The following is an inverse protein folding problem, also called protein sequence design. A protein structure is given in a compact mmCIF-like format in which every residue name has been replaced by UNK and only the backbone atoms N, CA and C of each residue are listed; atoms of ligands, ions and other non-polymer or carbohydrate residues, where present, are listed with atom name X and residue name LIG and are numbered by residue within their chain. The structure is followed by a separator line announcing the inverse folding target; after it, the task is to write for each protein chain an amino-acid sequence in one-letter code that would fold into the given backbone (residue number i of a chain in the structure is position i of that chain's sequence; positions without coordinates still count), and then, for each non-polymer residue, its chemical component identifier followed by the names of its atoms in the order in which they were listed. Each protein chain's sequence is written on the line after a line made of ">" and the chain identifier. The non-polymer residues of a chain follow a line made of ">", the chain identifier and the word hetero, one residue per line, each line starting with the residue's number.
data_IF_731870140945
#
_entry.id   IF_731870140945
#
_cell.length_a   1.000
_cell.length_b   1.000
_cell.length_c   1.000
_cell.angle_alpha   90.00
_cell.angle_beta   90.00
_cell.angle_gamma   90.00
#
_symmetry.space_group_name_H-M   'P 1'
#
loop_
_entity.id
_entity.type
_entity.pdbx_description
1 polymer ?
#
# COMPACT_ATOMS: atom_id res chain seq x y z
N UNK A 1 -43.28 -0.56 -17.37
CA UNK A 1 -42.44 -0.24 -16.29
C UNK A 1 -43.19 1.58 -16.40
N UNK A 2 -43.53 2.36 -15.99
CA UNK A 2 -43.95 3.55 -16.54
C UNK A 2 -42.84 4.41 -15.70
N UNK A 3 -42.16 5.46 -16.68
CA UNK A 3 -41.21 6.78 -16.14
C UNK A 3 -41.75 7.26 -15.16
N UNK A 4 -41.11 7.14 -14.00
CA UNK A 4 -41.35 8.12 -13.41
C UNK A 4 -40.39 9.26 -13.24
N UNK A 5 -41.65 10.81 -13.27
CA UNK A 5 -41.79 11.73 -13.65
C UNK A 5 -40.95 12.22 -12.57
N UNK A 6 -39.33 12.69 -11.81
CA UNK A 6 -38.89 13.33 -10.39
C UNK A 6 -39.97 15.16 -10.49
N UNK A 7 -39.36 15.78 -11.78
CA UNK A 7 -39.55 17.14 -11.62
C UNK A 7 -40.00 17.54 -13.47
N UNK A 8 -40.00 19.02 -13.30
CA UNK A 8 -40.23 19.52 -14.50
C UNK A 8 -39.26 20.52 -14.94
N UNK A 9 -38.76 20.21 -15.63
CA UNK A 9 -37.35 21.85 -15.81
C UNK A 9 -38.01 22.41 -16.94
N UNK A 10 -38.55 24.16 -16.62
CA UNK A 10 -38.95 25.25 -17.90
C UNK A 10 -37.66 25.09 -18.57
N UNK A 11 -37.22 25.16 -19.54
CA UNK A 11 -36.24 25.84 -20.31
C UNK A 11 -36.19 27.25 -20.98
N UNK A 12 -35.28 28.19 -20.99
CA UNK A 12 -35.63 29.15 -20.83
C UNK A 12 -36.42 30.04 -21.82
N UNK A 13 -36.60 29.12 -22.72
CA UNK A 13 -37.59 29.27 -24.01
C UNK A 13 -39.11 29.30 -23.77
N UNK A 14 -39.34 28.48 -22.86
CA UNK A 14 -40.86 28.51 -22.36
C UNK A 14 -41.92 26.81 -22.17
N UNK A 15 -40.99 26.16 -22.99
CA UNK A 15 -40.57 24.92 -23.32
C UNK A 15 -41.07 23.57 -22.07
N UNK A 16 -41.63 23.07 -21.59
CA UNK A 16 -40.85 22.28 -20.26
C UNK A 16 -40.83 21.09 -21.08
N UNK A 17 -39.64 19.84 -20.21
CA UNK A 17 -39.13 19.33 -20.71
C UNK A 17 -39.41 18.07 -19.18
N UNK A 18 -39.71 16.66 -18.80
CA UNK A 18 -39.72 15.98 -18.14
C UNK A 18 -38.20 15.43 -17.79
N UNK A 19 -38.19 15.87 -16.32
CA UNK A 19 -36.85 15.17 -15.84
C UNK A 19 -37.14 13.93 -15.29
N UNK A 20 -36.35 12.90 -15.79
CA UNK A 20 -36.36 11.15 -15.65
C UNK A 20 -35.84 10.86 -14.79
N UNK A 21 -36.54 10.45 -13.42
CA UNK A 21 -35.69 9.48 -12.63
C UNK A 21 -34.98 8.40 -13.21
N UNK A 22 -33.54 8.69 -13.59
CA UNK A 22 -32.81 7.42 -13.89
C UNK A 22 -32.36 6.57 -12.83
N UNK A 23 -32.34 5.35 -12.99
CA UNK A 23 -32.28 4.65 -11.48
C UNK A 23 -30.53 5.07 -11.64
N UNK A 24 -29.93 5.00 -10.28
CA UNK A 24 -28.84 5.03 -9.75
C UNK A 24 -27.90 4.13 -10.69
N UNK A 25 -27.34 4.18 -11.31
CA UNK A 25 -26.22 3.28 -12.19
C UNK A 25 -25.47 2.44 -10.94
N UNK A 26 -25.89 0.96 -10.97
CA UNK A 26 -25.68 0.14 -10.16
C UNK A 26 -24.13 0.19 -9.96
N UNK A 27 -23.55 0.17 -8.54
CA UNK A 27 -21.81 0.40 -8.70
C UNK A 27 -21.13 -1.17 -9.21
N UNK A 28 -20.30 -0.67 -10.20
CA UNK A 28 -19.84 -1.62 -10.90
C UNK A 28 -19.25 -3.20 -10.20
N UNK A 29 -19.00 -2.61 -9.14
CA UNK A 29 -17.89 -3.58 -8.30
C UNK A 29 -18.94 -3.77 -6.93
N UNK A 30 -18.95 -5.26 -6.81
CA UNK A 30 -19.73 -5.48 -5.69
C UNK A 30 -18.68 -5.21 -4.36
N UNK A 31 -19.10 -5.72 -3.06
CA UNK A 31 -18.49 -5.33 -2.05
C UNK A 31 -17.29 -6.28 -2.27
N UNK A 32 -16.12 -5.63 -1.57
CA UNK A 32 -14.92 -6.57 -1.49
C UNK A 32 -15.01 -8.11 -1.34
N UNK A 33 -15.84 -8.62 0.26
CA UNK A 33 -15.98 -9.76 0.26
C UNK A 33 -16.61 -10.64 -0.35
N UNK A 34 -17.55 -10.38 -1.62
CA UNK A 34 -17.91 -10.93 -2.34
C UNK A 34 -17.13 -11.18 -3.39
N UNK A 35 -16.08 -10.95 -3.53
CA UNK A 35 -15.36 -10.86 -5.13
C UNK A 35 -14.58 -12.55 -4.89
N UNK A 36 -14.73 -12.81 -6.35
CA UNK A 36 -14.20 -14.34 -6.21
C UNK A 36 -12.65 -13.72 -6.77
N UNK A 37 -11.85 -14.76 -6.11
CA UNK A 37 -10.31 -14.63 -6.42
C UNK A 37 -10.01 -14.30 -7.60
N UNK A 38 -10.32 -14.53 -8.85
CA UNK A 38 -9.90 -14.03 -9.88
C UNK A 38 -10.44 -12.61 -10.09
N UNK A 39 -11.16 -12.12 -9.63
CA UNK A 39 -11.66 -10.91 -9.76
C UNK A 39 -10.64 -9.78 -8.96
N UNK A 40 -10.57 -10.76 -7.73
CA UNK A 40 -9.32 -9.83 -6.72
C UNK A 40 -8.17 -9.70 -7.02
N UNK A 41 -7.71 -11.28 -7.75
CA UNK A 41 -6.30 -10.65 -8.15
C UNK A 41 -5.78 -9.81 -9.74
N UNK A 42 -7.07 -10.36 -10.33
CA UNK A 42 -7.32 -8.85 -11.40
C UNK A 42 -7.60 -7.09 -10.20
N UNK A 43 -7.89 -7.19 -9.46
CA UNK A 43 -8.33 -5.82 -9.12
C UNK A 43 -6.85 -5.34 -8.35
N UNK A 44 -5.93 -6.77 -7.99
CA UNK A 44 -4.72 -6.44 -7.45
C UNK A 44 -4.11 -5.94 -8.35
N UNK A 45 -3.66 -6.86 -9.70
CA UNK A 45 -2.98 -6.03 -10.49
C UNK A 45 -3.17 -4.71 -11.35
N UNK A 46 -4.60 -3.96 -11.13
CA UNK A 46 -4.92 -2.83 -11.90
C UNK A 46 -4.67 -1.99 -10.80
N UNK A 47 -4.89 -2.28 -9.20
CA UNK A 47 -4.13 -1.20 -8.52
C UNK A 47 -2.30 -1.36 -8.54
N UNK A 48 -1.98 -1.93 -8.66
CA UNK A 48 -0.34 -2.25 -9.44
C UNK A 48 -0.40 -1.42 -10.09
N UNK A 49 -0.93 -1.96 -11.08
CA UNK A 49 -0.82 -1.04 -12.64
C UNK A 49 -0.95 0.42 -12.35
N UNK A 50 -1.60 0.59 -11.90
CA UNK A 50 -2.43 1.95 -11.04
C UNK A 50 -1.03 2.91 -10.39
N UNK A 51 -0.87 2.31 -9.18
CA UNK A 51 0.05 2.32 -8.49
C UNK A 51 1.74 2.83 -9.34
N UNK A 52 1.86 1.73 -10.52
CA UNK A 52 2.97 1.88 -11.43
C UNK A 52 3.33 2.63 -12.16
N UNK A 53 1.77 2.95 -13.06
CA UNK A 53 1.26 4.25 -14.20
C UNK A 53 1.29 5.48 -13.43
N UNK A 54 1.08 5.96 -11.88
CA UNK A 54 1.20 6.70 -11.10
C UNK A 54 2.49 7.28 -11.97
N UNK A 55 2.87 8.32 -13.02
CA UNK A 55 4.00 9.03 -12.91
C UNK A 55 4.47 9.52 -12.24
N UNK A 56 5.08 9.33 -10.79
CA UNK A 56 5.38 9.72 -9.54
C UNK A 56 7.43 8.90 -9.40
N UNK A 57 7.57 8.57 -10.36
CA UNK A 57 8.77 8.51 -9.98
C UNK A 57 10.26 9.22 -9.58
N UNK A 58 9.68 10.59 -9.23
CA UNK A 58 10.57 11.23 -8.48
C UNK A 58 10.69 11.00 -6.88
N UNK A 59 9.61 10.44 -6.69
CA UNK A 59 9.64 10.94 -5.10
C UNK A 59 9.51 9.23 -4.68
N UNK A 60 10.58 8.78 -3.63
CA UNK A 60 10.84 7.82 -3.03
C UNK A 60 9.65 7.30 -2.38
N UNK A 61 8.79 6.72 -2.11
CA UNK A 61 7.81 6.46 -0.88
C UNK A 61 7.72 6.86 0.47
N UNK A 62 6.91 7.60 0.93
CA UNK A 62 7.32 7.79 2.28
C UNK A 62 7.68 6.77 3.30
N UNK A 63 7.16 5.48 3.21
CA UNK A 63 7.38 3.97 4.22
C UNK A 63 8.85 3.96 3.79
N UNK A 64 9.74 3.79 2.66
CA UNK A 64 11.00 3.61 2.53
C UNK A 64 11.74 4.89 2.97
N UNK A 65 11.37 5.93 3.08
CA UNK A 65 12.11 7.31 3.69
C UNK A 65 11.97 6.89 4.86
N UNK A 66 11.22 7.31 5.38
CA UNK A 66 10.55 6.41 7.31
C UNK A 66 12.20 5.33 7.66
N UNK A 67 11.57 4.60 6.77
CA UNK A 67 12.46 2.79 6.68
C UNK A 67 14.10 3.73 7.02
N UNK A 68 14.45 4.27 5.96
CA UNK A 68 16.23 5.35 6.14
C UNK A 68 16.23 5.92 6.98
N UNK A 69 15.24 6.79 7.67
CA UNK A 69 15.58 7.65 8.30
C UNK A 69 15.95 6.94 9.75
N UNK A 70 14.91 6.10 9.98
CA UNK A 70 14.89 5.12 11.08
C UNK A 70 16.10 4.37 11.43
N UNK A 71 17.03 3.79 9.85
CA UNK A 71 17.88 3.57 9.86
C UNK A 71 19.06 4.51 10.67
N UNK A 72 19.29 5.19 10.16
CA UNK A 72 20.13 6.72 10.29
C UNK A 72 19.83 7.31 11.74
N UNK A 73 19.27 7.60 12.18
CA UNK A 73 19.24 7.33 13.40
C UNK A 73 19.58 6.61 14.47
N UNK A 74 19.15 5.15 13.89
CA UNK A 74 20.26 4.12 14.79
C UNK A 74 21.65 3.87 14.81
N UNK A 75 22.01 4.94 13.86
CA UNK A 75 23.24 4.97 13.31
C UNK A 75 24.22 5.72 14.11
N UNK A 76 23.18 6.98 13.90
CA UNK A 76 23.68 8.24 15.10
C UNK A 76 23.80 7.92 16.23
N UNK A 77 22.98 6.54 16.73
CA UNK A 77 23.23 6.56 18.05
C UNK A 77 21.97 7.21 18.76
N UNK A 78 21.03 7.43 18.44
CA UNK A 78 20.16 8.18 18.68
C UNK A 78 19.00 7.34 19.73
N UNK A 79 18.18 7.89 20.04
CA UNK A 79 16.54 7.40 20.81
C UNK A 79 15.66 7.10 19.77
N UNK A 80 15.43 6.33 19.74
CA UNK A 80 14.63 5.58 18.80
C UNK A 80 13.63 4.44 19.43
N UNK A 81 12.57 3.93 18.93
CA UNK A 81 11.41 3.09 19.54
C UNK A 81 12.38 1.68 19.02
N UNK A 82 12.66 1.00 19.85
CA UNK A 82 12.72 -0.11 20.03
C UNK A 82 11.92 -1.37 19.11
N UNK A 83 10.67 -1.19 19.38
CA UNK A 83 9.66 -2.06 18.65
C UNK A 83 9.47 -1.65 16.96
N UNK A 84 8.87 -0.09 16.69
CA UNK A 84 9.01 -0.11 15.92
C UNK A 84 10.80 -0.30 15.02
N UNK A 85 11.11 -0.18 15.18
CA UNK A 85 12.84 -0.38 14.96
C UNK A 85 12.82 -1.85 14.57
N UNK A 86 12.68 -3.16 15.23
CA UNK A 86 12.46 -4.34 15.10
C UNK A 86 11.62 -4.74 13.93
N UNK A 87 10.37 -3.95 14.18
CA UNK A 87 9.21 -4.12 13.33
C UNK A 87 9.85 -3.80 11.82
N UNK A 88 10.15 -2.67 11.53
CA UNK A 88 10.93 -2.57 10.30
C UNK A 88 12.29 -3.19 9.85
N UNK A 89 13.14 -3.40 11.09
CA UNK A 89 14.04 -4.27 10.17
C UNK A 89 13.53 -5.60 10.10
N UNK A 90 12.43 -6.55 10.52
CA UNK A 90 12.06 -7.64 9.78
C UNK A 90 11.26 -7.46 9.11
N UNK A 91 10.72 -6.82 8.50
CA UNK A 91 9.48 -6.35 7.60
C UNK A 91 10.93 -5.90 5.93
N UNK A 92 11.84 -5.41 6.42
CA UNK A 92 12.54 -5.03 5.33
C UNK A 92 13.50 -6.70 4.98
N UNK A 93 13.72 -7.45 5.70
CA UNK A 93 14.03 -8.49 5.73
C UNK A 93 13.48 -9.60 5.43
N UNK A 94 11.75 -9.41 5.49
CA UNK A 94 10.96 -10.32 4.91
C UNK A 94 10.81 -11.46 6.14
N UNK A 95 10.58 -11.55 7.76
CA UNK A 95 10.72 -12.03 8.44
C UNK A 95 9.03 -12.26 8.87
N UNK A 96 8.46 -11.45 8.52
CA UNK A 96 6.92 -11.11 8.97
C UNK A 96 5.89 -11.02 7.45
N UNK A 97 5.06 -11.73 8.29
CA UNK A 97 3.85 -11.64 7.13
C UNK A 97 2.65 -11.20 7.32
N UNK A 98 2.53 -10.14 8.19
CA UNK A 98 1.39 -9.73 8.66
C UNK A 98 1.75 -7.94 7.58
N UNK A 99 2.34 -8.08 6.68
CA UNK A 99 1.81 -6.59 6.26
C UNK A 99 2.64 -6.75 4.62
N UNK A 100 2.00 -5.71 3.70
CA UNK A 100 2.45 -6.07 2.18
C UNK A 100 4.26 -6.38 2.44
N UNK A 101 4.78 -7.59 1.60
CA UNK A 101 5.87 -7.52 1.48
C UNK A 101 6.89 -6.72 1.04
N UNK A 102 8.02 -6.11 1.63
CA UNK A 102 8.96 -5.46 1.31
C UNK A 102 9.04 -5.73 0.14
N UNK A 103 9.70 -6.57 -0.59
CA UNK A 103 10.47 -6.51 -1.69
C UNK A 103 9.41 -6.24 -3.19
N UNK A 104 7.68 -6.31 -2.60
CA UNK A 104 6.52 -5.96 -3.60
C UNK A 104 6.56 -4.60 -3.42
N UNK A 105 6.85 -3.95 -2.22
CA UNK A 105 6.49 -2.37 -2.03
C UNK A 105 7.81 -1.86 -2.91
N UNK A 106 9.02 -2.33 -3.07
CA UNK A 106 10.43 -2.03 -3.78
C UNK A 106 9.94 -2.44 -4.81
N UNK A 107 9.29 -2.92 -5.67
CA UNK A 107 9.13 -3.45 -6.78
C UNK A 107 8.24 -2.51 -7.65
N UNK A 108 7.07 -2.37 -7.02
CA UNK A 108 6.12 -1.48 -7.60
C UNK A 108 6.73 0.14 -7.69
N UNK A 109 7.54 0.31 -6.67
CA UNK A 109 8.48 1.18 -6.62
C UNK A 109 9.20 1.89 -7.88
N UNK A 110 10.09 0.58 -8.46
CA UNK A 110 11.18 0.31 -8.73
C UNK A 110 12.49 0.82 -8.40
N UNK A 111 12.15 0.54 -6.85
CA UNK A 111 13.27 0.50 -6.36
C UNK A 111 14.03 -0.79 -6.14
N UNK A 112 15.56 -1.51 -6.26
CA UNK A 112 15.84 -2.39 -5.68
C UNK A 112 15.59 -2.80 -4.37
N UNK A 113 15.23 -3.68 -4.08
CA UNK A 113 15.16 -4.48 -2.69
C UNK A 113 16.42 -4.28 -1.81
N UNK A 114 16.88 -5.05 -2.94
CA UNK A 114 18.35 -5.69 -1.87
C UNK A 114 19.71 -4.89 -1.92
N UNK A 115 18.95 -3.35 -1.94
CA UNK A 115 19.99 -2.15 -1.53
C UNK A 115 19.74 -2.22 -0.13
N UNK A 116 18.68 -1.94 0.38
CA UNK A 116 18.46 -1.86 1.81
C UNK A 116 18.64 -3.01 2.71
N UNK A 117 18.45 -3.75 2.32
CA UNK A 117 19.06 -5.41 2.93
C UNK A 117 20.37 -5.42 3.25
N UNK A 118 21.58 -5.01 1.68
CA UNK A 118 22.56 -4.90 1.82
C UNK A 118 23.42 -4.15 2.46
N UNK A 119 22.60 -2.75 3.07
CA UNK A 119 23.02 -1.87 3.87
C UNK A 119 23.09 -2.61 5.39
N UNK A 120 22.21 -3.41 5.72
CA UNK A 120 21.21 -3.80 7.38
C UNK A 120 22.72 -4.81 7.52
N UNK A 121 22.59 -5.90 6.30
CA UNK A 121 24.05 -7.06 6.20
C UNK A 121 25.55 -6.33 6.15
N UNK A 122 25.87 -5.28 5.64
CA UNK A 122 26.85 -4.92 5.47
C UNK A 122 27.69 -3.97 6.47
N UNK A 123 26.41 -3.27 7.29
CA UNK A 123 27.15 -2.36 8.06
C UNK A 123 26.25 -3.07 9.60
N UNK A 124 28.02 -3.39 10.15
CA UNK A 124 27.98 -4.30 11.58
C UNK A 124 27.20 -4.00 12.75
N UNK A 125 26.78 -2.42 12.63
CA UNK A 125 25.88 -2.45 13.89
C UNK A 125 24.62 -2.71 13.50
N UNK A 126 23.53 -2.61 12.42
CA UNK A 126 22.29 -3.30 11.93
C UNK A 126 22.37 -4.78 11.70
N UNK A 127 23.64 -5.30 11.34
CA UNK A 127 23.52 -6.66 11.13
C UNK A 127 23.58 -7.03 12.55
N UNK A 128 24.21 -6.80 13.65
CA UNK A 128 24.17 -7.19 15.23
C UNK A 128 22.65 -7.17 15.68
N UNK A 129 21.92 -6.31 15.34
CA UNK A 129 20.77 -5.65 16.00
C UNK A 129 19.79 -6.90 14.97
N UNK A 130 20.00 -7.11 14.04
CA UNK A 130 19.00 -8.35 13.05
C UNK A 130 19.35 -9.46 13.83
N UNK A 131 20.82 -10.25 14.12
CA UNK A 131 20.77 -11.23 14.69
C UNK A 131 19.90 -11.19 15.96
N UNK A 132 20.15 -9.97 16.92
CA UNK A 132 19.27 -10.13 18.32
C UNK A 132 18.10 -10.42 17.58
N UNK A 133 17.32 -9.41 16.76
CA UNK A 133 16.03 -9.86 16.31
C UNK A 133 15.46 -11.63 16.01
N UNK A 134 16.21 -11.79 15.34
CA UNK A 134 16.47 -13.45 14.93
C UNK A 134 16.40 -14.02 15.82
N UNK A 135 17.30 -14.02 16.73
CA UNK A 135 17.06 -14.90 18.67
C UNK A 135 15.79 -14.59 18.93
N UNK A 136 15.02 -13.21 19.13
CA UNK A 136 14.29 -12.98 20.15
C UNK A 136 13.27 -13.68 19.08
N UNK A 137 13.48 -13.86 17.78
CA UNK A 137 11.94 -14.58 17.26
C UNK A 137 11.90 -16.46 16.94
N UNK A 138 13.42 -16.61 17.22
CA UNK A 138 13.58 -18.33 17.34
C UNK A 138 12.60 -18.56 18.44
N UNK A 139 11.95 -18.68 19.07
CA UNK A 139 11.39 -19.41 19.46
C UNK A 139 9.65 -18.70 20.18
N UNK A 140 9.29 -18.15 18.61
CA UNK A 140 7.97 -17.66 18.57
C UNK A 140 7.48 -18.04 17.14
N UNK A 141 8.21 -18.82 16.54
CA UNK A 141 7.58 -19.26 15.41
C UNK A 141 6.79 -20.21 15.76
N UNK A 142 5.43 -20.10 15.83
CA UNK A 142 3.78 -20.88 15.12
C UNK A 142 3.26 -20.10 15.95
#
# INVERSE_FOLDING_TARGET
>A
MEPQVAAWQLDMFGDSSPVLITPARPDPLPDPHLWSEEVRDKMVDALISLASDSRRGDSMPESLMDCADLLAERLRNRKIDADDYRATLGWIMGYWDGALPYVYVCKVNGVDPEIMQDVILSTPLLARDLRELQRMCFGTLL
#
